data_IF_282084395623
#
_entry.id   IF_282084395623
#
_cell.length_a   1.000
_cell.length_b   1.000
_cell.length_c   1.000
_cell.angle_alpha   90.00
_cell.angle_beta   90.00
_cell.angle_gamma   90.00
#
_symmetry.space_group_name_H-M   'P 1'
#
loop_
_entity.id
_entity.type
_entity.pdbx_description
1 polymer ?
#
# COMPACT_ATOMS: atom_id res chain seq x y z
N UNK A 1 12.12 -16.67 -5.88
CA UNK A 1 12.74 -15.47 -5.76
C UNK A 1 13.58 -14.36 -6.33
N UNK A 2 13.10 -13.51 -7.21
CA UNK A 2 13.84 -12.44 -8.28
C UNK A 2 14.77 -12.10 -7.62
N UNK A 3 16.12 -12.18 -7.55
CA UNK A 3 16.95 -10.91 -6.87
C UNK A 3 16.80 -9.86 -7.67
N UNK A 4 16.10 -9.46 -7.89
CA UNK A 4 15.92 -8.22 -8.86
C UNK A 4 16.36 -7.03 -7.73
N UNK A 5 17.84 -6.95 -8.09
CA UNK A 5 18.30 -4.92 -7.15
C UNK A 5 17.18 -4.09 -7.86
N UNK A 6 15.95 -3.58 -7.62
CA UNK A 6 15.32 -2.97 -8.49
C UNK A 6 15.78 -1.51 -7.97
N UNK A 7 16.36 -0.95 -9.04
CA UNK A 7 17.20 0.78 -9.57
C UNK A 7 15.65 1.45 -9.19
N UNK A 8 16.25 2.72 -8.15
CA UNK A 8 15.25 3.67 -7.97
C UNK A 8 13.96 4.13 -9.09
N UNK A 9 14.68 3.60 -10.34
CA UNK A 9 13.70 4.15 -11.62
C UNK A 9 12.93 3.18 -12.06
N UNK A 10 13.00 1.90 -11.74
CA UNK A 10 12.17 0.92 -12.10
C UNK A 10 11.08 0.93 -10.84
N UNK A 11 11.33 1.21 -9.71
CA UNK A 11 10.45 1.16 -8.35
C UNK A 11 9.26 2.76 -8.86
N UNK A 12 10.20 3.92 -9.45
CA UNK A 12 8.90 5.02 -10.24
C UNK A 12 8.05 4.63 -10.66
N UNK A 13 8.97 3.88 -11.97
CA UNK A 13 7.87 3.02 -12.96
C UNK A 13 6.48 2.27 -13.02
N UNK A 14 7.10 1.41 -11.74
CA UNK A 14 6.20 0.39 -10.90
C UNK A 14 4.88 1.19 -10.66
N UNK A 15 5.78 2.29 -9.19
CA UNK A 15 4.29 2.91 -9.32
C UNK A 15 3.45 4.09 -9.97
N UNK A 16 4.48 4.30 -10.92
CA UNK A 16 3.49 5.18 -11.96
C UNK A 16 2.10 4.04 -13.08
N UNK A 17 2.77 3.20 -13.34
CA UNK A 17 2.07 2.13 -13.46
C UNK A 17 0.50 2.07 -12.77
N UNK A 18 1.05 1.56 -11.70
CA UNK A 18 0.32 1.32 -10.80
C UNK A 18 -0.88 2.75 -10.52
N UNK A 19 -0.60 3.55 -10.18
CA UNK A 19 -1.14 4.89 -10.22
C UNK A 19 -1.87 5.15 -11.83
N UNK A 20 -1.46 4.73 -12.80
CA UNK A 20 -2.60 4.66 -14.23
C UNK A 20 -3.51 3.89 -13.92
N UNK A 21 -3.33 2.85 -13.73
CA UNK A 21 -3.96 1.58 -13.52
C UNK A 21 -5.19 2.27 -12.38
N UNK A 22 -5.09 2.39 -11.83
CA UNK A 22 -5.76 3.32 -10.33
C UNK A 22 -6.68 3.89 -11.13
N UNK A 23 -6.39 4.85 -11.92
CA UNK A 23 -7.03 5.97 -12.37
C UNK A 23 -7.93 5.25 -13.34
N UNK A 24 -7.27 4.46 -14.06
CA UNK A 24 -8.48 3.68 -14.96
C UNK A 24 -9.53 2.96 -14.36
N UNK A 25 -9.19 2.53 -13.40
CA UNK A 25 -10.18 1.83 -12.14
C UNK A 25 -11.16 2.85 -11.46
N UNK A 26 -11.03 4.07 -11.23
CA UNK A 26 -11.45 5.06 -10.93
C UNK A 26 -12.14 5.68 -11.90
N UNK A 27 -11.79 6.14 -12.91
CA UNK A 27 -12.78 6.64 -13.56
C UNK A 27 -13.71 5.60 -14.70
N UNK A 28 -13.24 4.22 -14.68
CA UNK A 28 -14.53 2.83 -14.79
C UNK A 28 -15.81 2.91 -13.75
N UNK A 29 -15.01 2.20 -12.47
CA UNK A 29 -15.39 2.22 -11.54
C UNK A 29 -16.49 2.98 -10.61
N UNK A 30 -15.73 4.59 -10.30
CA UNK A 30 -16.03 5.29 -9.33
C UNK A 30 -15.29 4.89 -7.92
N UNK A 31 -14.47 3.81 -8.00
CA UNK A 31 -13.81 3.06 -6.77
C UNK A 31 -12.35 3.44 -6.54
N UNK A 32 -12.03 3.54 -5.58
CA UNK A 32 -10.65 3.94 -5.28
C UNK A 32 -9.92 3.21 -4.81
N UNK A 33 -8.75 2.70 -5.63
CA UNK A 33 -8.27 1.45 -4.81
C UNK A 33 -7.46 1.39 -3.77
N UNK A 34 -7.39 1.97 -2.70
CA UNK A 34 -6.98 1.93 -1.26
C UNK A 34 -6.23 3.41 -1.16
N UNK A 35 -6.17 4.15 -2.00
CA UNK A 35 -5.18 5.16 -2.76
C UNK A 35 -4.41 5.19 -3.65
N UNK A 36 -4.48 5.98 -4.63
CA UNK A 36 -3.96 5.93 -6.33
C UNK A 36 -2.50 5.53 -6.22
N UNK A 37 -1.72 5.36 -5.23
CA UNK A 37 -0.33 4.88 -4.52
C UNK A 37 -0.31 3.70 -4.69
N UNK A 38 -1.23 3.09 -3.88
CA UNK A 38 -1.24 2.22 -2.75
C UNK A 38 -0.84 0.92 -3.90
N UNK A 39 -1.72 0.43 -5.07
CA UNK A 39 -1.88 -0.83 -5.84
C UNK A 39 -0.46 -0.70 -6.33
N UNK A 40 0.06 0.11 -6.89
CA UNK A 40 1.93 0.32 -7.27
C UNK A 40 2.88 0.05 -6.30
N UNK A 41 2.86 0.43 -4.92
CA UNK A 41 3.55 0.32 -4.32
C UNK A 41 3.36 -1.57 -3.97
N UNK A 42 1.86 -2.11 -3.70
CA UNK A 42 1.53 -3.40 -3.18
C UNK A 42 2.16 -4.07 -4.24
N UNK A 43 2.18 -3.78 -5.48
CA UNK A 43 2.68 -4.68 -6.80
C UNK A 43 4.04 -4.92 -6.99
N UNK A 44 5.05 -3.93 -6.31
CA UNK A 44 6.47 -3.85 -5.85
C UNK A 44 6.83 -4.38 -4.75
N UNK A 45 6.16 -4.35 -3.72
CA UNK A 45 6.13 -4.99 -2.47
C UNK A 45 6.01 -6.68 -2.73
N UNK A 46 5.05 -7.46 -3.33
CA UNK A 46 5.03 -8.95 -3.93
C UNK A 46 5.59 -9.00 -4.92
N UNK A 47 6.78 -8.04 -5.62
CA UNK A 47 8.06 -8.72 -6.29
C UNK A 47 9.16 -8.73 -5.43
N UNK A 48 9.06 -7.87 -4.14
CA UNK A 48 10.60 -7.61 -3.30
C UNK A 48 10.06 -8.85 -2.36
N UNK A 49 9.53 -8.65 -1.33
CA UNK A 49 9.07 -9.20 -0.48
C UNK A 49 7.75 -9.28 0.17
N UNK A 50 7.07 -10.89 -0.41
CA UNK A 50 5.73 -11.26 0.44
C UNK A 50 5.40 -10.77 2.10
N UNK A 51 6.70 -11.37 2.40
CA UNK A 51 6.16 -11.05 4.15
C UNK A 51 5.72 -9.55 4.26
N UNK A 52 6.39 -8.88 3.82
CA UNK A 52 5.90 -7.35 3.97
C UNK A 52 4.62 -6.88 3.57
N UNK A 53 4.11 -7.48 2.71
CA UNK A 53 2.83 -7.26 1.94
C UNK A 53 1.76 -7.52 3.04
N UNK A 54 1.88 -9.20 3.41
CA UNK A 54 1.52 -9.90 4.99
C UNK A 54 1.20 -8.55 6.06
N UNK A 55 2.39 -8.29 6.66
CA UNK A 55 2.98 -7.02 7.77
C UNK A 55 1.96 -5.64 7.42
N UNK A 56 2.31 -5.28 6.00
CA UNK A 56 1.06 -3.89 5.74
C UNK A 56 -0.54 -4.24 5.97
N UNK A 57 -1.07 -5.63 5.30
CA UNK A 57 -2.51 -5.65 5.88
C UNK A 57 -2.82 -6.17 7.14
N UNK A 58 -1.89 -6.37 8.20
CA UNK A 58 -1.85 -6.53 9.61
C UNK A 58 -2.20 -5.23 10.06
N UNK A 59 -1.21 -4.31 9.54
CA UNK A 59 -1.37 -3.05 9.88
C UNK A 59 -2.62 -1.93 9.48
N UNK A 60 -3.02 -2.56 8.26
CA UNK A 60 -3.80 -1.49 7.51
C UNK A 60 -5.19 -2.00 8.37
N UNK A 61 -5.41 -3.13 8.31
CA UNK A 61 -6.61 -3.54 9.67
C UNK A 61 -6.48 -3.15 11.20
N UNK A 62 -5.71 -3.62 11.70
CA UNK A 62 -5.07 -2.63 13.19
C UNK A 62 -5.28 -1.21 13.02
N UNK A 63 -4.62 -0.43 11.91
CA UNK A 63 -4.99 1.04 11.98
C UNK A 63 -6.72 1.28 11.78
N UNK A 64 -7.26 0.48 10.54
CA UNK A 64 -8.83 0.84 10.44
C UNK A 64 -9.50 0.61 11.65
N UNK A 65 -9.06 0.00 12.35
CA UNK A 65 -10.39 -0.54 14.23
C UNK A 65 -9.83 0.47 14.69
N UNK A 66 -8.83 1.19 14.68
CA UNK A 66 -8.29 1.93 15.64
C UNK A 66 -8.59 3.44 15.37
N UNK A 67 -8.75 3.50 14.11
CA UNK A 67 -9.54 4.69 13.75
C UNK A 67 -10.73 4.71 14.29
N UNK A 68 -11.57 3.73 13.76
CA UNK A 68 -12.63 3.90 14.01
C UNK A 68 -13.27 3.53 15.70
N UNK A 69 -12.18 3.38 16.73
CA UNK A 69 -12.37 3.68 18.28
C UNK A 69 -12.25 4.85 18.24
N UNK A 70 -11.34 5.92 17.70
CA UNK A 70 -11.26 7.35 17.79
C UNK A 70 -11.90 7.71 17.13
N UNK A 71 -12.72 7.24 16.01
CA UNK A 71 -14.02 8.25 15.95
C UNK A 71 -15.21 8.14 16.59
N UNK A 72 -15.30 7.11 17.55
CA UNK A 72 -16.34 7.13 18.26
C UNK A 72 -16.09 8.27 19.56
N UNK A 73 -15.00 8.75 19.57
CA UNK A 73 -14.63 9.66 20.70
C UNK A 73 -14.67 11.02 20.66
N UNK A 74 -13.85 11.32 19.28
CA UNK A 74 -13.64 12.10 18.19
C UNK A 74 -13.94 12.18 17.12
N UNK A 75 -15.27 14.32 16.83
CA UNK A 75 -15.36 13.75 15.75
C UNK A 75 -14.79 14.26 14.40
N UNK A 76 -14.23 13.07 13.63
CA UNK A 76 -13.15 13.36 12.34
C UNK A 76 -13.94 13.05 11.11
N UNK A 77 -14.14 14.32 10.76
CA UNK A 77 -14.61 14.26 8.94
C UNK A 77 -13.93 14.80 8.31
N UNK A 78 -13.66 14.41 6.95
CA UNK A 78 -13.24 15.30 5.74
C UNK A 78 -11.63 15.51 5.82
N UNK A 79 -10.81 16.31 5.88
CA UNK A 79 -9.38 16.55 5.37
C UNK A 79 -8.96 16.36 7.38
N UNK A 80 -9.57 16.19 8.24
CA UNK A 80 -9.01 16.09 9.68
C UNK A 80 -9.08 14.50 9.77
N UNK A 81 -10.18 13.39 9.14
CA UNK A 81 -9.95 12.04 9.08
C UNK A 81 -8.86 11.19 8.52
N UNK A 82 -8.44 11.85 7.36
CA UNK A 82 -7.29 11.60 6.54
C UNK A 82 -5.98 11.90 7.24
N UNK A 83 -5.50 13.24 8.22
CA UNK A 83 -4.57 12.58 8.57
C UNK A 83 -4.38 11.90 10.07
N UNK A 84 -5.91 11.83 10.60
CA UNK A 84 -5.68 11.00 11.80
C UNK A 84 -5.54 9.93 11.59
N UNK A 85 -6.20 9.42 10.38
CA UNK A 85 -5.82 8.16 9.92
C UNK A 85 -4.46 7.49 9.25
N UNK A 86 -4.01 8.31 8.74
CA UNK A 86 -2.25 8.55 7.94
C UNK A 86 -1.29 8.66 9.29
N UNK A 87 -1.43 9.19 10.28
CA UNK A 87 -0.82 9.51 11.71
C UNK A 87 -1.27 8.12 12.44
N UNK A 88 -2.01 7.50 12.62
CA UNK A 88 -2.29 6.28 13.24
C UNK A 88 -1.81 5.31 12.28
N UNK A 89 -1.84 5.15 11.24
CA UNK A 89 -1.40 4.59 10.53
C UNK A 89 0.22 4.35 10.65
N UNK A 90 1.01 5.54 10.74
CA UNK A 90 2.56 5.81 11.15
C UNK A 90 2.75 4.95 12.56
N UNK A 91 2.07 5.62 13.49
CA UNK A 91 1.87 5.45 14.97
C UNK A 91 1.96 4.15 15.00
N UNK A 92 1.02 3.06 14.13
CA UNK A 92 1.01 1.71 14.08
C UNK A 92 2.08 0.81 13.89
N UNK A 93 2.93 1.54 12.35
CA UNK A 93 3.78 1.08 11.80
C UNK A 93 4.89 1.08 12.75
N UNK A 94 5.03 2.35 13.30
CA UNK A 94 6.64 2.36 14.15
C UNK A 94 6.80 1.97 15.09
N UNK A 95 5.38 1.50 16.08
CA UNK A 95 5.17 0.37 17.09
C UNK A 95 5.85 -1.16 16.73
N UNK A 96 4.79 -1.36 15.79
CA UNK A 96 5.56 -2.79 15.36
C UNK A 96 6.82 -2.55 14.32
N UNK A 97 7.46 -1.49 14.17
CA UNK A 97 8.83 -1.60 13.86
C UNK A 97 9.80 -2.11 14.92
N UNK A 98 9.32 -0.70 15.79
CA UNK A 98 10.31 -1.20 17.29
C UNK A 98 9.89 -2.45 17.63
N UNK A 99 8.95 -2.75 17.89
CA UNK A 99 9.05 -4.09 18.32
C UNK A 99 9.35 -5.11 18.00
N UNK A 100 9.10 -5.27 16.63
CA UNK A 100 9.57 -6.52 15.57
C UNK A 100 11.26 -5.97 15.23
N UNK A 101 11.75 -4.96 15.69
CA UNK A 101 13.40 -4.59 14.86
C UNK A 101 14.19 -5.95 15.78
N UNK A 102 13.91 -6.12 16.73
CA UNK A 102 14.83 -6.76 17.56
C UNK A 102 14.61 -8.49 17.13
N UNK A 103 13.87 -9.23 16.80
CA UNK A 103 13.43 -9.95 15.90
C UNK A 103 13.82 -10.58 14.48
N UNK A 104 13.36 -9.50 13.21
CA UNK A 104 13.43 -9.35 12.38
C UNK A 104 14.07 -7.95 11.64
N UNK A 105 15.25 -7.84 11.97
CA UNK A 105 16.19 -6.49 11.29
C UNK A 105 15.61 -6.49 9.95
N UNK A 106 16.46 -7.69 9.24
CA UNK A 106 16.59 -7.86 7.53
C UNK A 106 14.64 -7.43 6.88
N UNK A 107 13.57 -7.38 7.66
CA UNK A 107 12.38 -7.13 7.14
C UNK A 107 11.95 -5.33 7.00
N UNK A 108 12.74 -5.04 7.62
CA UNK A 108 12.57 -3.35 7.71
C UNK A 108 13.08 -2.55 7.29
N UNK A 109 13.52 -3.31 5.58
CA UNK A 109 14.48 -2.03 4.91
C UNK A 109 13.86 -0.48 4.93
N UNK A 110 14.11 0.45 5.18
CA UNK A 110 13.49 1.60 5.58
C UNK A 110 12.73 2.39 4.38
N UNK A 111 11.60 1.57 3.66
CA UNK A 111 10.54 2.73 2.62
C UNK A 111 9.94 3.25 2.89
N UNK A 112 10.05 4.49 2.96
CA UNK A 112 8.86 5.54 3.56
C UNK A 112 7.09 5.43 2.79
N UNK A 113 7.27 4.99 2.03
CA UNK A 113 5.88 4.43 1.39
C UNK A 113 5.58 3.69 2.00
N UNK A 114 6.20 2.46 2.83
CA UNK A 114 5.60 1.38 3.75
C UNK A 114 4.76 1.96 4.72
N UNK A 115 4.94 3.17 5.34
CA UNK A 115 4.39 3.73 6.33
C UNK A 115 3.53 4.22 6.52
N UNK A 116 3.36 4.87 5.17
CA UNK A 116 2.20 5.76 4.60
C UNK A 116 0.90 5.03 3.94
N UNK A 117 1.18 4.28 3.04
CA UNK A 117 0.23 3.00 2.02
C UNK A 117 -0.72 2.28 3.19
N UNK A 118 -0.61 1.48 4.51
CA UNK A 118 -0.93 0.78 5.26
C UNK A 118 -2.45 2.17 6.22
N UNK A 119 -2.11 3.86 5.69
CA UNK A 119 -3.03 4.60 6.04
C UNK A 119 -3.91 4.90 4.81
N UNK A 120 -3.30 5.11 4.10
CA UNK A 120 -3.95 5.33 2.73
C UNK A 120 -5.34 3.90 2.62
N UNK A 121 -4.53 2.90 3.01
CA UNK A 121 -6.08 1.75 2.21
C UNK A 121 -7.09 1.78 3.70
N UNK A 122 -6.89 2.32 4.85
CA UNK A 122 -7.81 2.10 5.70
C UNK A 122 -8.44 3.30 5.40
N UNK A 123 -8.38 4.35 5.07
CA UNK A 123 -9.24 5.60 4.92
C UNK A 123 -9.40 5.79 4.11
N UNK A 124 -9.64 5.03 2.83
CA UNK A 124 -10.20 4.42 1.70
C UNK A 124 -11.56 3.23 2.40
N UNK A 125 -11.17 2.11 3.06
CA UNK A 125 -12.02 1.45 3.72
C UNK A 125 -13.16 2.13 4.85
N UNK A 126 -12.42 3.38 5.43
CA UNK A 126 -13.62 3.91 6.28
C UNK A 126 -14.67 4.97 5.35
N UNK A 127 -14.35 4.91 3.54
CA UNK A 127 -14.94 6.05 2.95
C UNK A 127 -16.04 5.41 1.94
N UNK A 128 -15.30 4.14 1.82
CA UNK A 128 -16.34 2.93 0.74
C UNK A 128 -16.50 1.96 0.91
N UNK A 129 -17.38 1.24 0.46
CA UNK A 129 -17.86 0.13 1.21
C UNK A 129 -16.49 -0.62 1.75
N UNK A 130 -16.25 -1.82 2.09
CA UNK A 130 -14.71 -2.95 2.83
C UNK A 130 -14.73 -3.37 1.15
N UNK A 131 -15.83 -4.09 1.19
CA UNK A 131 -15.67 -5.37 0.12
C UNK A 131 -15.17 -4.71 -1.17
N UNK A 132 -15.66 -3.30 -2.16
CA UNK A 132 -15.53 -2.86 -2.72
C UNK A 132 -13.89 -2.40 -3.15
N UNK A 133 -12.86 -1.73 -1.65
CA UNK A 133 -11.78 -0.88 -1.59
C UNK A 133 -11.49 -2.66 -1.63
N UNK A 134 -11.75 -3.35 -1.26
CA UNK A 134 -10.38 -4.90 -1.31
C UNK A 134 -10.35 -5.14 -2.53
N UNK A 135 -11.52 -5.65 -3.33
CA UNK A 135 -11.98 -6.21 -5.16
C UNK A 135 -10.77 -5.47 -5.52
N UNK A 136 -11.04 -3.71 -5.55
CA UNK A 136 -10.46 -2.96 -6.28
C UNK A 136 -9.10 -2.99 -6.20
N UNK A 137 -8.44 -3.06 -5.27
CA UNK A 137 -7.30 -2.77 -4.79
C UNK A 137 -6.53 -4.31 -4.92
N UNK A 138 -7.32 -5.06 -5.14
CA UNK A 138 -6.76 -6.27 -5.53
C UNK A 138 -6.37 -6.61 -6.56
N UNK A 139 -7.73 -6.27 -7.29
CA UNK A 139 -7.51 -6.57 -8.95
C UNK A 139 -6.52 -5.35 -9.75
N UNK A 140 -6.07 -4.00 -9.59
CA UNK A 140 -5.74 -3.19 -9.33
C UNK A 140 -3.90 -3.72 -9.41
N UNK A 141 -3.89 -4.37 -8.77
CA UNK A 141 -2.44 -4.50 -7.55
C UNK A 141 -2.04 -5.82 -8.89
N UNK A 142 -3.07 -6.90 -8.82
CA UNK A 142 -3.06 -8.31 -9.79
C UNK A 142 -2.04 -7.66 -11.11
N UNK A 143 -3.11 -6.51 -11.76
CA UNK A 143 -3.27 -5.87 -13.24
C UNK A 143 -1.40 -5.05 -13.16
N UNK A 144 -1.49 -5.14 -12.20
CA UNK A 144 0.04 -3.67 -12.34
C UNK A 144 1.01 -4.89 -12.28
N UNK A 145 1.13 -5.83 -10.95
CA UNK A 145 2.10 -6.70 -11.01
C UNK A 145 2.05 -7.64 -12.41
N UNK A 146 0.97 -8.25 -12.96
CA UNK A 146 1.21 -8.39 -14.27
C UNK A 146 2.02 -8.40 -15.13
N UNK A 147 1.89 -6.89 -15.66
CA UNK A 147 2.89 -5.73 -16.33
C UNK A 147 3.79 -5.76 -16.16
N UNK A 148 4.36 -5.09 -14.68
CA UNK A 148 5.62 -5.04 -14.08
C UNK A 148 6.76 -6.16 -14.04
N UNK A 149 5.88 -7.61 -13.62
CA UNK A 149 7.07 -8.72 -13.95
C UNK A 149 7.17 -9.17 -15.56
N UNK A 150 6.01 -8.83 -16.51
CA UNK A 150 6.12 -9.01 -18.20
C UNK A 150 7.33 -8.03 -18.75
N UNK A 151 6.78 -6.69 -17.83
CA UNK A 151 8.22 -5.56 -18.75
C UNK A 151 9.47 -5.92 -17.71
N UNK A 152 9.99 -6.35 -16.74
CA UNK A 152 10.83 -7.13 -16.08
C UNK A 152 11.15 -8.63 -16.94
N UNK A 153 10.54 -9.23 -17.43
CA UNK A 153 11.32 -10.60 -17.80
C UNK A 153 11.52 -10.59 -19.60
N UNK A 154 10.88 -9.07 -20.00
CA UNK A 154 11.41 -8.58 -21.40
C UNK A 154 12.72 -8.03 -21.12
N UNK A 155 12.96 -7.63 -20.65
CA UNK A 155 14.14 -6.67 -19.95
C UNK A 155 13.86 -5.22 -20.41
N UNK A 156 12.62 -4.86 -20.99
CA UNK A 156 12.08 -3.74 -21.01
C UNK A 156 12.17 -2.28 -19.73
N UNK A 157 12.79 -3.00 -18.90
CA UNK A 157 12.71 -2.55 -17.15
C UNK A 157 14.66 -2.05 -17.27
N UNK A 158 14.71 -1.38 -16.91
CA UNK A 158 16.56 -0.98 -16.75
C UNK A 158 16.97 -2.19 -15.76
N UNK A 159 17.47 -2.93 -15.51
CA UNK A 159 17.86 -4.20 -14.52
C UNK A 159 19.26 -4.04 -14.50
N UNK A 160 20.01 -3.61 -13.31
CA UNK A 160 21.50 -3.16 -13.22
C UNK A 160 21.67 -4.61 -12.98
#
# INVERSE_FOLDING_TARGET
MIPANLNAQTAALGIALGLIFSLVCYLTTNLSPGGMITPGWIALTLVTDVRMAGLMVAVATGTYFLTKLVQRTVILYGKRLFAAVVLCAVLMQTTVMLALSHEFPLLYTSQTLGFIVPGLVSYQMARQPLAATVISTTAVTLATYVVLVAGLLIGALPTG
#
